data_IF_650274264833
#
_entry.id   IF_650274264833
#
_cell.length_a   1.000
_cell.length_b   1.000
_cell.length_c   1.000
_cell.angle_alpha   90.00
_cell.angle_beta   90.00
_cell.angle_gamma   90.00
#
_symmetry.space_group_name_H-M   'P 1'
#
loop_
_entity.id
_entity.type
_entity.pdbx_description
1 polymer ?
#
# COMPACT_ATOMS: atom_id res chain seq x y z
N UNK A 1 -4.47 -47.13 10.03
CA UNK A 1 -5.31 -47.34 8.83
C UNK A 1 -6.71 -48.07 9.36
N UNK A 2 -7.04 -49.27 10.49
CA UNK A 2 -8.03 -49.41 10.66
C UNK A 2 -8.94 -48.93 11.44
N UNK A 3 -8.36 -47.29 12.09
CA UNK A 3 -8.76 -46.67 13.26
C UNK A 3 -9.99 -45.37 12.03
N UNK A 4 -9.46 -45.60 10.43
CA UNK A 4 -10.15 -44.51 9.48
C UNK A 4 -11.23 -45.10 8.89
N UNK A 5 -10.97 -46.32 8.79
CA UNK A 5 -11.94 -47.28 7.91
C UNK A 5 -13.15 -47.41 8.88
N UNK A 6 -13.03 -47.57 10.14
CA UNK A 6 -14.48 -47.07 11.14
C UNK A 6 -15.09 -46.14 11.17
N UNK A 7 -14.54 -44.92 11.64
CA UNK A 7 -14.69 -43.71 10.98
C UNK A 7 -15.36 -43.37 9.74
N UNK A 8 -15.22 -43.89 8.73
CA UNK A 8 -15.57 -43.70 7.63
C UNK A 8 -17.01 -44.53 7.22
N UNK A 9 -17.20 -45.86 8.00
CA UNK A 9 -18.61 -46.37 8.15
C UNK A 9 -19.36 -46.18 8.90
N UNK A 10 -19.28 -45.57 10.15
CA UNK A 10 -19.70 -44.90 11.12
C UNK A 10 -20.70 -43.42 10.35
N UNK A 11 -19.23 -42.63 9.56
CA UNK A 11 -20.21 -41.52 8.89
C UNK A 11 -21.32 -42.11 7.92
N UNK A 12 -20.76 -43.02 7.39
CA UNK A 12 -22.03 -43.76 5.86
C UNK A 12 -23.38 -44.28 6.63
N UNK A 13 -22.85 -44.74 8.04
CA UNK A 13 -24.24 -45.18 8.47
C UNK A 13 -25.19 -44.52 9.13
N UNK A 14 -24.64 -42.97 9.92
CA UNK A 14 -24.82 -41.78 9.90
C UNK A 14 -25.85 -41.07 9.19
N UNK A 15 -25.38 -41.08 7.98
CA UNK A 15 -26.11 -40.51 6.58
C UNK A 15 -27.04 -41.64 6.22
N UNK A 16 -27.29 -42.78 6.19
CA UNK A 16 -27.84 -43.88 5.89
C UNK A 16 -29.23 -43.29 6.66
N UNK A 17 -29.01 -43.31 7.74
CA UNK A 17 -30.19 -43.52 8.93
C UNK A 17 -30.67 -41.41 8.80
N UNK A 18 -30.31 -40.75 8.05
CA UNK A 18 -30.71 -39.63 8.30
C UNK A 18 -30.12 -38.73 9.30
N UNK A 19 -29.39 -39.36 10.38
CA UNK A 19 -29.21 -38.44 11.44
C UNK A 19 -28.07 -37.17 10.65
N UNK A 20 -27.50 -37.20 9.99
CA UNK A 20 -26.56 -36.62 9.30
C UNK A 20 -26.91 -36.51 7.74
N UNK A 21 -26.92 -35.08 7.59
CA UNK A 21 -27.25 -34.71 6.13
C UNK A 21 -25.85 -34.10 5.67
N UNK A 22 -24.72 -34.61 5.30
CA UNK A 22 -23.45 -34.07 3.97
C UNK A 22 -24.00 -32.40 3.92
N UNK A 23 -23.34 -31.36 4.55
CA UNK A 23 -23.55 -30.23 3.76
C UNK A 23 -22.30 -30.13 2.54
N UNK A 24 -23.10 -29.50 1.59
CA UNK A 24 -22.39 -29.05 0.05
C UNK A 24 -21.24 -28.36 0.80
N UNK A 25 -19.88 -29.09 0.32
CA UNK A 25 -18.82 -28.77 -0.28
C UNK A 25 -18.98 -27.15 -0.95
N UNK A 26 -18.68 -25.78 -0.47
CA UNK A 26 -18.89 -25.18 -1.18
C UNK A 26 -17.35 -24.70 -1.58
N UNK A 27 -17.42 -25.46 -2.64
CA UNK A 27 -15.91 -24.64 -3.70
C UNK A 27 -16.32 -22.98 -3.96
N UNK A 28 -14.94 -22.42 -3.47
CA UNK A 28 -15.72 -20.96 -3.54
C UNK A 28 -14.32 -21.14 -4.91
N UNK A 29 -15.09 -20.98 -6.18
CA UNK A 29 -14.07 -20.51 -7.49
C UNK A 29 -13.21 -19.12 -7.09
N UNK A 30 -11.78 -19.27 -6.77
CA UNK A 30 -11.27 -18.17 -6.58
C UNK A 30 -10.82 -17.35 -7.97
N UNK A 31 -11.67 -16.35 -8.18
CA UNK A 31 -11.30 -15.69 -9.68
C UNK A 31 -10.00 -14.70 -8.72
N UNK A 32 -8.86 -14.58 -9.89
CA UNK A 32 -7.85 -14.00 -10.08
C UNK A 32 -7.75 -12.86 -11.23
N UNK A 33 -7.37 -12.16 -10.51
CA UNK A 33 -7.15 -10.57 -11.15
C UNK A 33 -5.71 -10.05 -11.33
N UNK A 34 -5.38 -9.92 -12.62
CA UNK A 34 -4.12 -9.17 -12.64
C UNK A 34 -4.03 -7.29 -12.22
N UNK A 35 -2.71 -7.03 -11.51
CA UNK A 35 -2.99 -5.88 -11.05
C UNK A 35 -1.38 -5.74 -11.15
N UNK A 36 -1.36 -4.47 -12.03
CA UNK A 36 0.35 -3.70 -12.09
C UNK A 36 0.73 -3.48 -10.56
N UNK A 37 1.77 -3.85 -10.19
CA UNK A 37 3.02 -3.50 -9.49
C UNK A 37 4.02 -3.16 -9.44
N UNK A 38 4.39 -1.94 -8.98
CA UNK A 38 5.65 -1.61 -9.03
C UNK A 38 6.99 -1.70 -7.42
N UNK A 39 8.09 -1.35 -7.41
CA UNK A 39 8.70 -1.45 -6.60
C UNK A 39 9.36 0.07 -6.60
N UNK A 40 9.49 0.56 -4.88
CA UNK A 40 9.55 1.72 -4.25
C UNK A 40 10.48 1.90 -4.59
N UNK A 41 11.67 0.71 -4.85
CA UNK A 41 13.57 1.45 -5.28
C UNK A 41 13.65 2.03 -6.95
N UNK A 42 12.24 1.39 -7.28
CA UNK A 42 13.00 1.73 -9.03
C UNK A 42 12.84 2.98 -9.23
N UNK A 43 12.32 4.20 -8.78
CA UNK A 43 12.03 5.65 -8.81
C UNK A 43 13.34 6.33 -9.28
N UNK A 44 14.37 5.45 -8.60
CA UNK A 44 15.43 6.27 -8.41
C UNK A 44 16.03 6.48 -9.82
N UNK A 45 15.84 7.78 -10.57
CA UNK A 45 17.15 8.25 -11.27
C UNK A 45 16.45 8.73 -12.84
N UNK A 46 15.48 8.11 -13.67
CA UNK A 46 15.24 9.10 -15.00
C UNK A 46 13.75 9.39 -15.04
N UNK A 47 13.02 9.14 -14.27
CA UNK A 47 11.26 8.77 -14.98
C UNK A 47 10.32 8.74 -13.64
N UNK A 48 9.26 9.41 -14.87
CA UNK A 48 7.95 9.34 -13.97
C UNK A 48 7.90 8.02 -13.57
N UNK A 49 7.35 8.27 -11.88
CA UNK A 49 7.11 6.79 -11.22
C UNK A 49 6.05 5.95 -11.76
N UNK A 50 5.17 6.38 -13.08
CA UNK A 50 4.19 6.25 -13.08
C UNK A 50 4.10 5.72 -14.57
N UNK A 51 5.53 5.09 -15.42
CA UNK A 51 5.87 5.18 -16.33
C UNK A 51 5.38 3.66 -16.78
N UNK A 52 5.52 3.16 -17.68
CA UNK A 52 4.53 1.55 -17.71
C UNK A 52 5.54 0.78 -17.50
N UNK A 53 7.22 1.36 -18.12
CA UNK A 53 8.40 0.05 -17.22
C UNK A 53 8.87 0.01 -16.23
N UNK A 54 8.00 0.78 -15.37
CA UNK A 54 7.93 0.13 -13.72
C UNK A 54 7.18 -0.63 -13.03
N UNK A 55 6.35 -1.39 -13.75
CA UNK A 55 5.55 -2.12 -13.74
C UNK A 55 5.27 -3.51 -13.91
N UNK A 56 5.38 -4.36 -13.27
CA UNK A 56 5.17 -5.99 -13.71
C UNK A 56 3.66 -6.47 -13.38
N UNK A 57 2.98 -6.64 -13.92
CA UNK A 57 1.50 -7.80 -13.76
C UNK A 57 2.04 -8.89 -12.88
N UNK A 58 0.93 -8.47 -11.37
CA UNK A 58 0.90 -9.29 -10.93
C UNK A 58 -0.35 -10.15 -10.67
N UNK A 59 -0.59 -11.45 -10.68
CA UNK A 59 -1.95 -12.16 -10.21
C UNK A 59 -2.01 -11.98 -8.88
N UNK A 60 -3.81 -12.07 -8.48
CA UNK A 60 -3.80 -11.72 -6.53
C UNK A 60 -5.24 -12.89 -7.04
N UNK A 61 -5.63 -13.17 -5.82
CA UNK A 61 -7.19 -13.57 -5.72
C UNK A 61 -8.15 -12.35 -5.91
N UNK A 62 -9.37 -12.42 -6.45
CA UNK A 62 -9.99 -10.83 -6.49
C UNK A 62 -10.79 -10.29 -5.36
N UNK A 63 -10.56 -11.49 -4.32
CA UNK A 63 -10.67 -11.11 -2.77
C UNK A 63 -10.08 -10.43 -1.97
N UNK A 64 -8.90 -10.29 -2.68
CA UNK A 64 -7.51 -9.99 -1.96
C UNK A 64 -7.17 -8.46 -2.53
N UNK A 65 -7.47 -7.85 -3.27
CA UNK A 65 -7.31 -6.13 -3.76
C UNK A 65 -8.91 -5.38 -3.22
N UNK A 66 -8.24 -4.76 -2.59
CA UNK A 66 -9.84 -3.61 -2.48
C UNK A 66 -10.13 -2.84 -3.69
N UNK A 67 -11.67 -2.48 -3.58
CA UNK A 67 -12.20 -1.64 -4.33
C UNK A 67 -11.14 -0.03 -4.58
N UNK A 68 -11.53 0.12 -5.52
CA UNK A 68 -10.57 1.61 -6.18
C UNK A 68 -9.06 1.56 -6.29
N UNK A 69 -8.41 0.40 -6.16
CA UNK A 69 -7.62 0.15 -6.39
C UNK A 69 -6.98 0.54 -7.55
N UNK A 70 -5.92 1.18 -7.93
CA UNK A 70 -5.26 1.90 -9.10
C UNK A 70 -3.67 0.60 -9.38
N UNK A 71 -2.59 0.55 -8.02
CA UNK A 71 -1.66 -0.05 -8.38
C UNK A 71 -1.30 -0.67 -7.08
N UNK A 72 -0.81 -1.53 -7.06
CA UNK A 72 0.35 -1.63 -6.02
C UNK A 72 1.44 -1.74 -6.17
N UNK A 73 2.16 -1.42 -4.54
CA UNK A 73 3.41 -0.42 -4.38
C UNK A 73 4.37 -2.08 -3.47
N UNK A 74 5.25 -2.49 -4.30
CA UNK A 74 6.32 -3.85 -3.11
C UNK A 74 7.19 -2.85 -2.07
N UNK A 75 7.05 -2.69 -0.95
CA UNK A 75 7.99 -1.88 0.78
C UNK A 75 9.12 -2.12 0.01
N UNK A 76 9.95 -1.41 0.13
CA UNK A 76 11.14 -1.55 0.39
C UNK A 76 11.77 -1.12 1.80
N UNK A 77 12.77 -1.86 2.66
CA UNK A 77 12.71 -1.27 4.10
C UNK A 77 11.84 -1.13 5.34
N UNK A 78 12.57 -0.77 6.16
CA UNK A 78 11.67 -1.02 7.44
C UNK A 78 11.13 0.18 7.89
N UNK A 79 11.20 1.28 7.39
CA UNK A 79 10.74 3.09 7.97
C UNK A 79 9.40 2.92 8.56
N UNK A 80 8.50 2.02 7.93
CA UNK A 80 7.38 2.18 8.11
C UNK A 80 6.94 1.16 9.41
N UNK A 81 7.72 -0.19 9.78
CA UNK A 81 7.19 -0.57 10.58
C UNK A 81 7.13 -0.81 11.74
N UNK A 82 6.33 -0.69 12.77
CA UNK A 82 5.79 -2.31 12.57
C UNK A 82 4.35 -2.10 11.94
N UNK A 83 3.70 -1.34 11.42
CA UNK A 83 2.46 -1.49 10.44
C UNK A 83 2.35 -2.37 8.91
N UNK A 84 3.93 -1.07 8.33
CA UNK A 84 4.17 -2.34 6.72
C UNK A 84 5.58 -2.60 6.97
N UNK A 85 5.98 -3.75 6.22
CA UNK A 85 6.96 -4.57 6.54
C UNK A 85 7.56 -4.33 4.86
N UNK A 86 8.78 -4.74 4.78
CA UNK A 86 10.00 -5.18 3.87
C UNK A 86 8.83 -6.33 2.77
N UNK A 87 9.06 -6.04 1.44
CA UNK A 87 8.71 -7.10 0.88
C UNK A 87 7.06 -7.09 0.82
N UNK A 88 6.24 -5.95 2.06
CA UNK A 88 4.98 -6.15 1.37
C UNK A 88 4.64 -5.59 0.58
N UNK A 89 3.21 -5.68 -0.32
CA UNK A 89 2.50 -5.52 -1.07
C UNK A 89 1.46 -4.22 -0.97
N UNK A 90 1.40 -2.83 -0.74
CA UNK A 90 0.36 -1.88 -0.67
C UNK A 90 -0.45 -1.63 -1.81
N UNK A 91 -1.93 -1.68 -1.31
CA UNK A 91 -2.53 -1.28 -2.59
C UNK A 91 -3.18 0.44 -2.43
N UNK A 92 -2.50 0.89 -3.63
CA UNK A 92 -3.00 2.52 -4.01
C UNK A 92 -3.28 3.24 -4.56
N UNK A 93 -4.15 3.73 -4.09
CA UNK A 93 -5.19 4.82 -5.03
C UNK A 93 -4.33 5.65 -5.74
N UNK A 94 -4.68 6.28 -6.94
CA UNK A 94 -3.77 7.78 -7.52
C UNK A 94 -4.27 8.58 -7.17
N UNK A 95 -3.60 9.56 -6.68
CA UNK A 95 -4.09 11.33 -6.24
C UNK A 95 -3.00 12.08 -6.34
N UNK A 96 -3.35 13.58 -6.39
CA UNK A 96 -2.07 14.69 -6.14
C UNK A 96 -2.08 15.05 -4.82
N UNK A 97 -2.85 14.84 -4.04
CA UNK A 97 -2.82 15.48 -2.77
C UNK A 97 -3.77 14.04 -1.97
N UNK A 98 -2.75 14.76 -0.34
CA UNK A 98 -3.10 13.95 0.87
C UNK A 98 -3.92 14.80 1.97
N UNK A 99 -4.43 14.08 2.75
CA UNK A 99 -4.89 14.75 4.24
C UNK A 99 -3.67 14.72 4.89
N UNK A 100 -3.44 15.44 6.42
CA UNK A 100 -2.46 15.19 7.41
C UNK A 100 -2.83 13.51 7.81
N UNK A 101 -2.14 12.88 8.16
CA UNK A 101 -1.80 11.31 8.69
C UNK A 101 -2.46 10.72 7.71
N UNK A 102 -2.85 10.86 6.57
CA UNK A 102 -2.82 9.74 5.85
C UNK A 102 -1.49 8.97 5.34
N UNK A 103 -1.21 7.74 4.92
CA UNK A 103 0.03 6.91 3.94
C UNK A 103 -0.21 7.18 2.48
N UNK A 104 0.78 7.50 2.31
CA UNK A 104 1.01 7.53 0.78
C UNK A 104 2.43 7.20 0.01
N UNK A 105 2.34 6.83 -1.16
CA UNK A 105 3.34 7.18 -2.13
C UNK A 105 4.16 8.43 -2.54
N UNK A 106 5.18 8.87 -2.29
CA UNK A 106 5.86 10.02 -2.56
C UNK A 106 6.97 9.99 -3.33
N UNK A 107 7.53 10.68 -4.66
CA UNK A 107 8.53 11.19 -4.90
C UNK A 107 9.02 12.54 -4.67
N UNK A 108 10.45 12.32 -4.19
CA UNK A 108 11.05 13.26 -3.44
C UNK A 108 12.53 13.31 -3.95
N UNK A 109 12.95 13.93 -4.71
CA UNK A 109 14.51 14.22 -5.50
C UNK A 109 14.40 13.10 -6.42
N UNK A 110 13.47 12.47 -7.02
CA UNK A 110 13.85 11.02 -7.77
C UNK A 110 13.55 9.54 -6.96
N UNK A 111 13.91 9.64 -5.63
CA UNK A 111 13.62 8.80 -5.11
C UNK A 111 12.28 8.20 -4.49
N UNK A 112 11.45 7.13 -4.74
CA UNK A 112 10.35 6.93 -3.97
C UNK A 112 10.24 6.44 -2.30
N UNK A 113 9.33 6.79 -1.94
CA UNK A 113 8.74 7.05 0.08
C UNK A 113 7.92 6.50 -0.39
N UNK A 114 7.18 5.50 0.92
CA UNK A 114 6.09 5.55 1.27
C UNK A 114 6.03 6.13 2.92
N UNK A 115 5.37 6.80 2.91
CA UNK A 115 5.39 7.84 4.73
C UNK A 115 3.82 8.04 4.53
N UNK A 116 3.75 8.63 6.28
CA UNK A 116 2.37 9.38 6.74
C UNK A 116 2.76 11.02 6.14
N UNK A 117 1.83 11.51 5.27
CA UNK A 117 1.73 12.77 4.78
C UNK A 117 1.61 13.88 6.56
N UNK A 118 2.53 14.40 6.47
CA UNK A 118 2.30 15.71 7.54
C UNK A 118 2.40 17.01 7.12
N UNK A 119 1.85 18.00 7.66
CA UNK A 119 2.63 19.62 7.55
C UNK A 119 3.42 20.25 8.21
N UNK A 120 4.13 21.14 8.42
CA UNK A 120 4.03 22.03 9.32
C UNK A 120 4.30 23.64 9.04
N UNK A 121 4.53 24.39 10.31
CA UNK A 121 4.73 25.77 9.98
C UNK A 121 6.04 25.96 8.54
N UNK A 122 6.39 26.67 7.85
CA UNK A 122 7.78 26.75 7.48
C UNK A 122 8.30 27.95 8.32
N UNK A 123 10.26 27.54 8.78
CA UNK A 123 10.83 28.20 9.16
C UNK A 123 10.75 29.65 8.81
N UNK A 124 11.14 30.95 10.01
CA UNK A 124 11.55 32.21 9.44
C UNK A 124 12.04 32.37 8.12
N UNK A 125 13.16 31.55 7.99
CA UNK A 125 14.15 31.18 6.68
C UNK A 125 13.21 30.76 5.52
N UNK A 126 12.05 30.04 5.25
CA UNK A 126 11.51 29.77 4.28
C UNK A 126 10.48 30.19 3.98
N UNK A 127 9.70 31.05 4.97
CA UNK A 127 8.59 31.52 4.76
C UNK A 127 8.18 32.57 3.36
N UNK A 128 9.41 33.05 2.86
CA UNK A 128 8.94 33.58 1.62
C UNK A 128 8.95 32.69 0.63
N UNK A 129 9.63 30.73 0.33
CA UNK A 129 9.36 30.31 -0.47
C UNK A 129 7.98 29.90 -0.37
N UNK A 130 7.36 29.78 0.73
CA UNK A 130 5.89 28.83 1.00
C UNK A 130 4.76 29.95 0.61
N UNK A 131 5.10 31.17 0.74
CA UNK A 131 4.11 32.08 0.55
C UNK A 131 4.18 32.70 -1.18
N UNK A 132 2.37 32.61 -1.32
CA UNK A 132 1.97 32.68 -2.94
C UNK A 132 2.01 34.17 -3.16
N UNK A 133 2.27 34.43 -4.44
CA UNK A 133 1.81 35.82 -5.11
C UNK A 133 0.48 36.47 -4.67
N UNK A 134 -0.29 35.99 -3.67
CA UNK A 134 -0.95 36.59 -2.83
C UNK A 134 -0.90 37.27 -1.97
N UNK A 135 -0.02 36.63 -0.97
CA UNK A 135 0.77 36.64 0.29
C UNK A 135 0.34 35.12 1.14
N UNK A 136 -0.41 34.46 1.01
CA UNK A 136 -1.04 33.20 1.69
C UNK A 136 0.39 32.51 1.99
N UNK A 137 0.40 32.47 2.91
CA UNK A 137 1.85 31.41 3.71
C UNK A 137 0.79 30.07 3.76
N UNK A 138 1.28 28.57 2.88
CA UNK A 138 1.14 27.46 2.42
C UNK A 138 1.89 26.85 3.79
N UNK A 139 1.90 25.70 4.15
CA UNK A 139 2.09 24.73 5.07
C UNK A 139 3.53 23.93 4.64
N UNK A 140 4.07 23.79 4.91
CA UNK A 140 5.75 23.24 4.31
C UNK A 140 4.98 21.74 4.36
N UNK A 141 5.36 20.70 3.37
CA UNK A 141 5.12 19.47 3.55
C UNK A 141 5.94 18.48 4.41
N UNK A 142 5.49 17.40 5.21
CA UNK A 142 6.51 16.88 5.77
C UNK A 142 5.99 15.05 5.88
N UNK A 143 6.88 14.13 5.44
CA UNK A 143 7.26 13.01 5.63
C UNK A 143 7.43 11.90 6.86
N UNK A 144 6.48 11.50 7.35
CA UNK A 144 6.84 11.03 8.86
C UNK A 144 7.09 9.10 8.41
N UNK A 145 8.15 8.63 9.35
CA UNK A 145 7.60 6.64 9.31
C UNK A 145 7.16 6.78 10.41
N UNK A 146 6.65 5.51 10.81
CA UNK A 146 6.22 4.73 11.74
C UNK A 146 7.49 4.35 12.42
N UNK A 147 8.10 4.13 11.74
CA UNK A 147 9.57 2.96 12.70
C UNK A 147 10.12 4.62 13.49
N UNK A 148 10.55 4.71 14.57
CA UNK A 148 10.74 5.84 15.42
C UNK A 148 12.58 6.57 14.82
N UNK A 149 12.86 4.96 14.91
CA UNK A 149 14.51 5.67 13.87
C UNK A 149 14.51 5.90 13.37
N UNK A 150 13.75 6.71 12.20
CA UNK A 150 13.66 7.40 10.88
C UNK A 150 13.54 8.77 11.32
N UNK A 151 14.30 10.00 11.27
CA UNK A 151 13.83 11.17 10.92
C UNK A 151 12.57 11.65 10.51
N UNK A 152 11.76 12.65 10.70
CA UNK A 152 10.59 13.41 9.88
C UNK A 152 11.76 13.75 8.69
N UNK A 153 11.09 13.62 7.33
CA UNK A 153 12.02 14.44 6.28
C UNK A 153 11.17 15.68 5.61
N UNK A 154 11.68 16.61 6.19
CA UNK A 154 10.79 17.47 5.94
C UNK A 154 11.25 18.47 4.03
N UNK A 155 10.50 18.39 3.47
CA UNK A 155 10.49 19.06 1.95
C UNK A 155 11.00 20.12 1.76
N UNK A 156 11.88 20.50 1.03
CA UNK A 156 12.61 22.00 0.47
C UNK A 156 11.94 22.57 -0.37
N UNK A 157 12.11 24.16 -0.43
CA UNK A 157 11.42 24.41 -1.08
C UNK A 157 11.68 24.56 -2.93
N UNK A 158 12.85 24.18 -2.66
CA UNK A 158 13.86 23.87 -4.10
C UNK A 158 13.70 22.65 -4.77
N UNK A 159 12.88 21.69 -4.13
CA UNK A 159 13.19 20.50 -4.22
C UNK A 159 11.51 19.95 -4.81
N UNK A 160 12.20 18.86 -6.00
CA UNK A 160 11.10 17.94 -6.79
C UNK A 160 10.21 17.18 -5.27
N UNK A 161 9.07 17.55 -5.28
CA UNK A 161 7.76 16.50 -4.34
C UNK A 161 6.84 16.25 -5.12
N UNK A 162 6.55 15.04 -5.36
CA UNK A 162 4.88 14.94 -5.84
C UNK A 162 4.64 13.75 -5.00
N UNK A 163 3.11 13.65 -4.84
CA UNK A 163 2.14 12.91 -4.13
C UNK A 163 1.79 11.89 -5.61
N UNK A 164 2.08 10.66 -5.46
CA UNK A 164 1.80 9.80 -6.42
C UNK A 164 0.50 9.17 -5.87
N UNK A 165 0.12 8.87 -4.58
CA UNK A 165 -1.36 8.11 -4.61
C UNK A 165 -1.43 8.01 -2.78
N UNK A 166 -2.80 7.69 -2.59
CA UNK A 166 -2.59 7.44 -1.22
C UNK A 166 -3.03 5.73 -1.29
N UNK A 167 -2.54 5.16 0.10
CA UNK A 167 -2.35 3.71 0.60
C UNK A 167 -4.06 3.57 1.02
N UNK A 168 -4.20 2.38 0.66
CA UNK A 168 -5.51 2.01 1.27
C UNK A 168 -5.51 1.12 2.09
#
# INVERSE_FOLDING_TARGET
DAGLVKVREYKDDLIASGKYKPQPKVVSILKYIEMPVSNLAVSAGTGEFLEEGNFEMVSFPENAVPPDVDFGVRVSGDSMEPVYHDGQIVWVEECETLAVGEVGIFVYDGDGYLKVYSEQEPSEQQKDAFTDSYGCLHMQPVMLSYNQAYAPKVILPDSRFQVIGRVL
#
